data_IF_812061807272
#
_entry.id   IF_812061807272
#
_cell.length_a   1.000
_cell.length_b   1.000
_cell.length_c   1.000
_cell.angle_alpha   90.00
_cell.angle_beta   90.00
_cell.angle_gamma   90.00
#
_symmetry.space_group_name_H-M   'P 1'
#
loop_
_entity.id
_entity.type
_entity.pdbx_description
1 polymer ?
#
# COMPACT_ATOMS: atom_id res chain seq x y z
N UNK A 1 11.67 31.84 2.50
CA UNK A 1 12.43 30.46 3.18
C UNK A 1 11.43 29.48 2.90
N UNK A 2 11.87 28.92 1.70
CA UNK A 2 10.54 27.99 1.10
C UNK A 2 11.45 26.84 2.75
N UNK A 3 10.26 26.09 3.48
CA UNK A 3 10.46 25.22 4.31
C UNK A 3 10.65 24.00 3.15
N UNK A 4 11.97 23.19 3.78
CA UNK A 4 12.42 22.19 2.54
C UNK A 4 11.86 20.59 3.35
N UNK A 5 10.31 20.85 3.22
CA UNK A 5 9.60 19.73 3.68
C UNK A 5 9.68 18.52 2.61
N UNK A 6 9.79 17.37 4.12
CA UNK A 6 10.66 16.49 3.51
C UNK A 6 9.07 14.98 3.22
N UNK A 7 9.35 14.22 3.07
CA UNK A 7 8.23 13.02 2.87
C UNK A 7 8.82 12.43 3.59
N UNK A 8 7.27 11.96 4.66
CA UNK A 8 6.88 11.49 6.18
C UNK A 8 7.96 9.88 5.82
N UNK A 9 7.34 9.70 4.19
CA UNK A 9 7.77 7.99 4.27
C UNK A 9 9.19 7.89 3.90
N UNK A 10 9.90 8.37 2.88
CA UNK A 10 11.17 8.15 1.73
C UNK A 10 11.70 9.16 2.50
N UNK A 11 11.59 10.40 3.34
CA UNK A 11 12.67 11.03 4.05
C UNK A 11 12.92 11.82 2.54
N UNK A 12 12.99 12.07 1.56
CA UNK A 12 13.02 12.48 0.04
C UNK A 12 12.51 14.05 0.22
N UNK A 13 13.36 15.15 -0.19
CA UNK A 13 12.54 16.85 -0.41
C UNK A 13 12.34 17.03 -1.58
N UNK A 14 12.09 16.05 -2.60
CA UNK A 14 11.82 16.06 -4.10
C UNK A 14 10.36 15.71 -4.14
N UNK A 15 9.33 16.74 -4.42
CA UNK A 15 7.83 16.63 -5.27
C UNK A 15 7.04 15.89 -3.86
N UNK A 16 6.75 16.93 -2.87
CA UNK A 16 5.66 16.38 -2.06
C UNK A 16 4.51 16.74 -2.76
N UNK A 17 4.12 16.00 -2.63
CA UNK A 17 2.27 15.71 -3.09
C UNK A 17 1.51 15.61 -1.86
N UNK A 18 1.33 16.78 -1.11
CA UNK A 18 0.51 16.75 0.16
C UNK A 18 -0.58 16.29 -0.15
N UNK A 19 -1.52 14.53 0.29
CA UNK A 19 -2.52 14.61 0.26
C UNK A 19 -2.91 13.79 0.96
N UNK A 20 -3.51 14.04 2.00
CA UNK A 20 -4.29 13.31 3.23
C UNK A 20 -5.99 14.11 3.11
N UNK A 21 -6.89 13.53 3.08
CA UNK A 21 -8.21 14.09 3.28
C UNK A 21 -9.09 12.82 4.65
N UNK A 22 -7.86 12.50 5.87
CA UNK A 22 -8.07 12.11 7.00
C UNK A 22 -7.09 12.01 8.11
N UNK A 23 -6.12 12.51 7.80
CA UNK A 23 -5.15 12.64 8.87
C UNK A 23 -3.95 13.91 8.59
N UNK A 24 -3.70 15.06 9.80
CA UNK A 24 -3.85 16.06 9.49
C UNK A 24 -1.94 16.75 8.81
N UNK A 25 -1.21 15.52 9.03
CA UNK A 25 -0.23 15.74 9.16
C UNK A 25 0.97 14.65 8.49
N UNK A 26 0.25 14.17 7.41
CA UNK A 26 1.36 12.99 6.75
C UNK A 26 1.58 14.02 5.33
N UNK A 27 3.17 13.72 4.99
CA UNK A 27 3.52 14.72 3.57
C UNK A 27 4.04 13.54 2.61
N UNK A 28 3.27 13.04 1.56
CA UNK A 28 3.67 12.14 0.63
C UNK A 28 4.58 12.73 -0.49
N UNK A 29 5.87 12.24 -0.69
CA UNK A 29 6.26 12.68 -1.77
C UNK A 29 5.87 11.79 -3.05
N UNK A 30 5.37 12.26 -4.44
CA UNK A 30 4.81 11.98 -5.66
C UNK A 30 5.42 10.45 -5.76
N UNK A 31 6.40 9.93 -5.90
CA UNK A 31 7.24 8.53 -5.73
C UNK A 31 5.99 7.64 -5.26
N UNK A 32 6.16 7.72 -3.65
CA UNK A 32 5.42 6.94 -2.59
C UNK A 32 3.63 7.16 -2.85
N UNK A 33 2.80 7.97 -3.28
CA UNK A 33 2.09 8.16 -4.24
C UNK A 33 1.75 7.36 -5.17
N UNK A 34 2.44 7.36 -5.79
CA UNK A 34 2.73 6.60 -6.90
C UNK A 34 3.09 5.01 -7.09
N UNK A 35 3.86 4.36 -6.02
CA UNK A 35 3.48 3.13 -5.34
C UNK A 35 2.79 2.57 -4.64
N UNK A 36 1.64 3.39 -3.99
CA UNK A 36 0.48 2.69 -3.53
C UNK A 36 -0.45 3.02 -4.57
N UNK A 37 -0.77 3.90 -5.82
CA UNK A 37 -1.62 3.81 -6.96
C UNK A 37 -1.21 2.02 -7.86
N UNK A 38 0.34 2.26 -7.98
CA UNK A 38 0.54 0.96 -8.99
C UNK A 38 0.12 -0.57 -8.02
N UNK A 39 0.19 -0.70 -6.28
CA UNK A 39 0.41 -1.77 -5.95
C UNK A 39 -1.97 -1.93 -5.51
N UNK A 40 -2.92 -0.67 -5.82
CA UNK A 40 -3.88 -0.42 -5.77
C UNK A 40 -4.18 -1.41 -7.08
N UNK A 41 -3.19 -1.37 -8.68
CA UNK A 41 -3.84 -1.27 -9.55
C UNK A 41 -3.40 -3.13 -9.57
N UNK A 42 -2.53 -3.29 -9.00
CA UNK A 42 -1.94 -4.66 -9.10
C UNK A 42 -2.43 -5.70 -8.14
N UNK A 43 -3.40 -5.09 -7.40
CA UNK A 43 -4.35 -5.83 -6.00
C UNK A 43 -6.05 -5.97 -7.17
N UNK A 44 -6.46 -5.05 -7.83
CA UNK A 44 -7.58 -5.42 -8.31
C UNK A 44 -7.03 -5.83 -9.58
N UNK A 45 -6.21 -6.57 -10.03
CA UNK A 45 -5.65 -7.43 -10.90
C UNK A 45 -5.72 -8.85 -10.23
N UNK A 46 -5.15 -9.31 -9.41
CA UNK A 46 -5.25 -10.50 -7.93
C UNK A 46 -6.45 -11.32 -8.27
N UNK A 47 -6.46 -12.51 -8.72
CA UNK A 47 -7.11 -13.51 -8.64
C UNK A 47 -7.23 -13.78 -7.28
N UNK A 48 -8.47 -13.93 -6.66
CA UNK A 48 -8.24 -14.66 -5.17
C UNK A 48 -10.09 -16.02 -5.53
N UNK A 49 -9.38 -16.68 -4.44
CA UNK A 49 -10.57 -18.01 -4.91
C UNK A 49 -10.82 -17.78 -3.77
N UNK A 50 -11.93 -18.63 -3.20
CA UNK A 50 -13.07 -18.54 -1.86
C UNK A 50 -12.31 -19.75 -1.03
N UNK A 51 -11.74 -19.29 -0.28
CA UNK A 51 -11.13 -20.31 1.06
C UNK A 51 -11.75 -21.27 1.78
N UNK A 52 -13.28 -21.28 1.33
CA UNK A 52 -14.19 -22.06 2.34
C UNK A 52 -14.67 -23.15 0.93
N UNK A 53 -15.21 -22.80 -0.39
CA UNK A 53 -15.53 -23.45 -1.19
C UNK A 53 -14.60 -23.69 -2.72
N UNK A 54 -13.82 -23.15 -2.81
CA UNK A 54 -12.68 -22.90 -3.96
C UNK A 54 -13.51 -22.02 -4.97
N UNK A 55 -14.33 -21.71 -5.20
CA UNK A 55 -14.86 -20.87 -6.25
C UNK A 55 -14.05 -19.27 -6.27
N UNK A 56 -13.80 -19.04 -7.89
CA UNK A 56 -12.80 -18.10 -7.97
C UNK A 56 -14.08 -16.66 -8.27
N UNK A 57 -15.65 -17.23 -8.10
CA UNK A 57 -16.48 -15.77 -8.09
C UNK A 57 -16.35 -15.32 -6.60
N UNK A 58 -15.39 -14.06 -6.06
CA UNK A 58 -14.99 -13.45 -4.94
C UNK A 58 -15.08 -11.84 -5.71
N UNK A 59 -16.04 -11.47 -4.72
CA UNK A 59 -15.77 -9.96 -4.98
C UNK A 59 -15.13 -9.18 -4.27
N UNK A 60 -14.30 -8.54 -4.60
CA UNK A 60 -13.75 -7.45 -3.74
C UNK A 60 -14.66 -6.75 -2.80
N UNK A 61 -14.73 -5.93 -1.80
CA UNK A 61 -15.31 -5.13 -0.99
C UNK A 61 -14.32 -4.20 -0.45
N UNK A 62 -14.53 -3.03 0.51
CA UNK A 62 -13.80 -2.21 1.26
C UNK A 62 -12.25 -2.45 1.45
N UNK A 63 -11.37 -1.97 -0.19
CA UNK A 63 -10.34 -2.03 0.33
C UNK A 63 -9.51 -0.66 0.42
N UNK A 64 -8.47 -0.82 1.24
CA UNK A 64 -7.27 0.38 1.71
C UNK A 64 -6.09 0.03 1.44
N UNK A 65 -5.43 0.85 0.61
CA UNK A 65 -4.26 0.76 0.27
C UNK A 65 -3.70 1.97 1.41
N UNK A 66 -2.63 2.06 1.23
CA UNK A 66 -1.27 2.68 2.14
C UNK A 66 0.46 1.74 2.30
N UNK A 67 0.89 2.98 2.82
CA UNK A 67 2.38 2.53 3.40
C UNK A 67 2.38 2.09 4.34
N UNK A 68 2.96 1.32 4.96
CA UNK A 68 3.63 0.46 6.67
C UNK A 68 4.68 1.15 6.87
N UNK A 69 4.35 2.04 7.72
CA UNK A 69 5.29 3.22 8.59
C UNK A 69 6.28 2.27 9.29
N UNK A 70 6.02 1.06 9.75
CA UNK A 70 6.85 -0.01 10.52
C UNK A 70 7.95 -0.24 9.60
N UNK A 71 7.70 -0.61 8.53
CA UNK A 71 9.28 -0.96 7.95
C UNK A 71 10.21 -0.10 7.12
N UNK A 72 9.87 1.11 7.80
CA UNK A 72 10.59 2.29 7.12
C UNK A 72 12.01 2.61 7.91
N UNK A 73 12.98 1.55 8.10
CA UNK A 73 14.42 1.70 7.84
C UNK A 73 14.74 2.74 7.36
N UNK A 74 14.89 4.06 8.08
CA UNK A 74 15.99 4.94 7.73
C UNK A 74 17.71 4.57 8.05
N UNK A 75 18.49 4.61 7.19
CA UNK A 75 19.74 3.95 7.00
C UNK A 75 20.63 5.15 6.46
N UNK A 76 21.03 5.79 6.92
CA UNK A 76 21.68 7.12 6.25
C UNK A 76 22.89 6.66 5.35
N UNK A 77 23.24 5.64 4.31
CA UNK A 77 24.06 5.35 3.49
C UNK A 77 23.84 4.94 2.45
N UNK A 78 23.18 5.20 0.60
CA UNK A 78 22.95 4.82 -0.30
C UNK A 78 23.30 3.33 -0.60
N UNK A 79 21.65 2.63 -0.05
CA UNK A 79 21.00 1.73 -0.57
C UNK A 79 19.77 1.44 -0.09
N UNK A 80 18.54 1.07 -1.14
CA UNK A 80 17.59 0.99 -1.61
C UNK A 80 16.20 1.43 -0.21
N UNK A 81 15.38 2.18 -0.91
CA UNK A 81 14.00 2.20 -0.08
C UNK A 81 13.46 1.15 -0.49
N UNK A 82 13.35 0.45 1.04
CA UNK A 82 12.02 -0.46 1.05
C UNK A 82 10.73 0.35 1.68
N UNK A 83 10.29 0.83 0.65
CA UNK A 83 8.34 1.18 1.03
C UNK A 83 7.65 -0.13 1.02
N UNK A 84 7.03 -0.67 2.11
CA UNK A 84 6.38 -1.82 2.59
C UNK A 84 4.86 -1.03 2.02
N UNK A 85 4.52 -1.77 1.10
CA UNK A 85 3.31 -1.25 0.65
C UNK A 85 2.01 -2.25 1.21
N UNK A 86 0.94 -2.04 1.67
CA UNK A 86 -0.30 -3.06 2.29
C UNK A 86 -1.83 -2.55 1.25
N UNK A 87 -2.28 -3.61 1.65
CA UNK A 87 -3.28 -3.94 0.99
C UNK A 87 -4.13 -4.55 2.03
N UNK A 88 -5.44 -4.04 2.45
CA UNK A 88 -6.81 -5.00 3.26
C UNK A 88 -7.98 -4.71 3.09
N UNK A 89 -8.43 -6.09 2.47
CA UNK A 89 -10.01 -5.75 1.58
C UNK A 89 -10.56 -7.14 2.52
N UNK A 90 -11.79 -6.54 2.34
CA UNK A 90 -12.93 -7.62 2.80
C UNK A 90 -13.20 -8.36 1.24
N UNK A 91 -13.16 -9.88 1.34
CA UNK A 91 -13.63 -10.37 0.19
C UNK A 91 -15.10 -11.49 0.46
N UNK A 92 -15.79 -11.44 -0.63
CA UNK A 92 -16.96 -12.41 -0.16
C UNK A 92 -17.51 -13.25 -1.48
N UNK A 93 -17.98 -14.09 -1.17
CA UNK A 93 -17.73 -15.43 -2.18
C UNK A 93 -19.29 -15.16 -2.58
N UNK A 94 -19.52 -15.34 -4.58
CA UNK A 94 -20.47 -15.08 -4.81
C UNK A 94 -21.62 -16.40 -4.45
N UNK A 95 -21.00 -17.52 -4.36
CA UNK A 95 -21.30 -18.78 -4.53
C UNK A 95 -21.92 -19.22 -2.82
N UNK A 96 -20.47 -19.46 -2.07
CA UNK A 96 -21.20 -19.69 -0.75
C UNK A 96 -21.75 -19.14 0.25
N UNK A 97 -21.19 -17.45 0.10
CA UNK A 97 -21.90 -16.50 0.77
C UNK A 97 -20.63 -16.24 1.92
N UNK A 98 -19.31 -17.02 1.93
CA UNK A 98 -18.20 -16.78 2.44
C UNK A 98 -17.89 -15.54 2.47
N UNK A 99 -17.42 -14.84 3.76
CA UNK A 99 -16.52 -13.54 3.85
C UNK A 99 -15.44 -14.08 4.71
N UNK A 100 -14.26 -13.32 3.84
CA UNK A 100 -12.98 -13.50 4.41
C UNK A 100 -12.07 -12.08 4.42
N UNK A 101 -11.02 -11.93 4.89
CA UNK A 101 -10.32 -10.70 4.98
C UNK A 101 -9.13 -11.33 4.94
N UNK A 102 -8.14 -10.35 3.58
CA UNK A 102 -7.11 -10.34 3.13
C UNK A 102 -6.05 -9.25 3.76
N UNK A 103 -4.71 -9.53 4.12
CA UNK A 103 -3.83 -8.29 4.26
C UNK A 103 -2.83 -8.79 3.33
N UNK A 104 -2.87 -8.05 2.39
CA UNK A 104 -1.14 -8.15 1.20
C UNK A 104 -0.66 -6.90 1.90
N UNK A 105 1.07 -7.49 1.98
CA UNK A 105 2.14 -6.59 2.06
C UNK A 105 3.20 -7.25 0.82
N UNK A 106 2.89 -6.11 -0.03
CA UNK A 106 4.45 -5.90 -0.76
C UNK A 106 5.78 -5.10 0.04
N UNK A 107 7.23 -5.76 0.17
CA UNK A 107 8.21 -5.23 0.75
C UNK A 107 9.15 -4.44 -0.21
N UNK A 108 8.73 -4.38 -1.22
CA UNK A 108 9.36 -3.97 -2.44
C UNK A 108 10.60 -5.00 -2.63
N UNK A 109 11.44 -4.66 -3.58
CA UNK A 109 12.40 -5.46 -3.87
C UNK A 109 13.51 -5.46 -2.68
N UNK A 110 13.88 -6.59 -2.30
CA UNK A 110 14.89 -6.64 -1.36
C UNK A 110 15.80 -6.65 -1.80
N UNK A 111 16.97 -5.86 -1.90
CA UNK A 111 18.48 -5.83 -2.62
C UNK A 111 18.89 -6.80 -1.97
N UNK A 112 19.78 -8.11 -2.26
CA UNK A 112 20.76 -8.80 -1.19
C UNK A 112 22.28 -8.11 -0.83
#
# INVERSE_FOLDING_TARGET
>A
MHENHKCSVCGNYAHIVAKVANDPNILYCKACCDEVQRFETNFDLMKFVCIRCGSANVKKEDLRTGINEDVTSVSSSTTDYLIAVYAVARLSCIDCKNIFHVNVLDNGPRTK
#
